data_IF_470102439060
#
_entry.id   IF_470102439060
#
_cell.length_a   1.000
_cell.length_b   1.000
_cell.length_c   1.000
_cell.angle_alpha   90.00
_cell.angle_beta   90.00
_cell.angle_gamma   90.00
#
_symmetry.space_group_name_H-M   'P 1'
#
loop_
_entity.id
_entity.type
_entity.pdbx_description
1 polymer ?
#
# COMPACT_ATOMS: atom_id res chain seq x y z
N UNK A 1 -21.85 17.52 -12.88
CA UNK A 1 -21.18 18.66 -11.82
C UNK A 1 -21.70 18.38 -10.17
N UNK A 2 -22.82 17.95 -9.98
CA UNK A 2 -23.30 17.94 -8.50
C UNK A 2 -22.45 16.98 -7.73
N UNK A 3 -22.01 15.49 -8.64
CA UNK A 3 -21.02 14.61 -7.62
C UNK A 3 -19.69 15.55 -7.40
N UNK A 4 -19.44 16.13 -8.32
CA UNK A 4 -17.83 16.59 -7.60
C UNK A 4 -17.91 17.19 -6.55
N UNK A 5 -18.90 18.50 -6.65
CA UNK A 5 -19.55 19.33 -5.38
C UNK A 5 -19.66 18.44 -4.16
N UNK A 6 -20.18 17.47 -4.15
CA UNK A 6 -20.54 16.33 -3.23
C UNK A 6 -19.40 15.37 -2.93
N UNK A 7 -18.99 15.03 -3.56
CA UNK A 7 -17.26 14.68 -3.29
C UNK A 7 -15.99 15.33 -2.73
N UNK A 8 -16.10 16.75 -3.06
CA UNK A 8 -15.45 17.68 -2.73
C UNK A 8 -15.77 18.18 -1.20
N UNK A 9 -17.01 18.70 -0.65
CA UNK A 9 -17.84 18.47 0.90
C UNK A 9 -17.44 17.38 1.53
N UNK A 10 -17.67 16.42 1.05
CA UNK A 10 -17.02 14.67 2.19
C UNK A 10 -15.89 14.76 2.00
N UNK A 11 -14.98 15.12 0.97
CA UNK A 11 -13.42 14.95 1.16
C UNK A 11 -12.89 15.71 2.29
N UNK A 12 -13.53 17.13 2.23
CA UNK A 12 -13.06 18.39 2.98
C UNK A 12 -13.28 17.76 4.71
N UNK A 13 -14.30 17.42 5.03
CA UNK A 13 -14.91 16.78 6.37
C UNK A 13 -13.79 15.69 6.61
N UNK A 14 -13.37 14.59 6.00
CA UNK A 14 -12.61 13.31 5.93
C UNK A 14 -11.28 13.69 6.01
N UNK A 15 -11.25 15.00 5.60
CA UNK A 15 -9.84 15.42 4.98
C UNK A 15 -9.30 15.50 6.84
N UNK A 16 -9.26 16.05 7.57
CA UNK A 16 -8.16 16.19 8.90
C UNK A 16 -8.36 14.82 9.24
N UNK A 17 -9.37 13.81 9.07
CA UNK A 17 -8.69 12.61 9.49
C UNK A 17 -7.73 11.31 8.84
N UNK A 18 -7.82 12.48 7.87
CA UNK A 18 -7.19 11.38 6.70
C UNK A 18 -5.16 12.18 6.32
N UNK A 19 -5.50 13.58 6.99
CA UNK A 19 -4.41 14.72 6.60
C UNK A 19 -2.99 13.43 6.70
N UNK A 20 -2.86 13.25 8.07
CA UNK A 20 -1.84 12.36 8.72
C UNK A 20 -1.21 11.60 7.53
N UNK A 21 -2.39 11.15 6.76
CA UNK A 21 -2.15 9.99 5.82
C UNK A 21 -1.52 10.22 4.50
N UNK A 22 -2.45 11.54 3.68
CA UNK A 22 -2.16 12.39 2.91
C UNK A 22 -0.68 12.64 2.49
N UNK A 23 -0.16 13.51 4.30
CA UNK A 23 1.20 13.55 4.14
C UNK A 23 2.05 12.68 4.64
N UNK A 24 1.65 11.23 4.97
CA UNK A 24 2.85 9.87 5.09
C UNK A 24 3.53 10.22 4.38
N UNK A 25 3.22 10.15 2.65
CA UNK A 25 4.31 10.31 1.69
C UNK A 25 5.84 11.45 1.88
N UNK A 26 5.15 12.37 2.50
CA UNK A 26 6.29 13.27 2.91
C UNK A 26 7.68 12.61 3.91
N UNK A 27 7.96 11.50 3.67
CA UNK A 27 9.00 11.28 4.41
C UNK A 27 10.33 11.83 3.86
N UNK A 28 10.18 13.15 3.05
CA UNK A 28 11.65 13.59 2.44
C UNK A 28 12.74 13.09 1.97
N UNK A 29 13.95 13.26 1.29
CA UNK A 29 14.08 12.06 0.75
C UNK A 29 15.13 10.72 1.15
N UNK A 30 14.24 11.04 2.93
CA UNK A 30 14.26 9.71 3.84
C UNK A 30 13.94 8.42 2.83
N UNK A 31 14.65 7.07 2.30
CA UNK A 31 14.31 6.16 1.60
C UNK A 31 13.69 5.25 2.80
N UNK A 32 12.54 3.96 2.05
CA UNK A 32 12.31 3.23 3.56
C UNK A 32 13.48 2.36 4.18
N UNK A 33 13.93 2.14 3.55
CA UNK A 33 15.86 1.47 4.06
C UNK A 33 16.29 2.16 5.32
N UNK A 34 16.03 3.78 5.21
CA UNK A 34 16.77 4.95 6.07
C UNK A 34 15.89 4.64 7.24
N UNK A 35 14.24 4.65 6.98
CA UNK A 35 13.39 4.60 8.05
C UNK A 35 13.37 3.48 9.02
N UNK A 36 13.41 2.40 8.24
CA UNK A 36 13.15 0.83 8.96
C UNK A 36 14.86 0.59 10.03
N UNK A 37 15.84 1.21 9.57
CA UNK A 37 17.49 1.16 10.06
C UNK A 37 18.29 -0.12 9.24
N UNK A 38 17.03 -0.37 7.97
CA UNK A 38 18.20 -1.64 7.59
C UNK A 38 18.88 -1.44 6.40
N UNK A 39 19.87 -2.15 5.93
CA UNK A 39 20.59 -1.81 4.58
C UNK A 39 19.87 -1.99 3.41
N UNK A 40 19.78 -1.28 2.42
CA UNK A 40 18.97 -1.62 1.50
C UNK A 40 19.21 -2.79 0.56
N UNK A 41 19.75 -3.40 0.62
CA UNK A 41 20.30 -5.05 -0.12
C UNK A 41 19.03 -5.95 0.83
N UNK A 42 18.93 -5.79 2.41
CA UNK A 42 17.83 -6.08 3.10
C UNK A 42 16.50 -6.11 2.82
N UNK A 43 16.35 -4.91 2.67
CA UNK A 43 15.13 -4.79 2.44
C UNK A 43 14.49 -5.13 1.05
N UNK A 44 15.60 -5.29 0.17
CA UNK A 44 15.55 -5.63 -1.18
C UNK A 44 15.12 -6.89 -1.50
N UNK A 45 15.72 -7.78 -0.79
CA UNK A 45 15.10 -8.92 -0.67
C UNK A 45 13.94 -9.06 0.29
N UNK A 46 13.69 -8.72 1.05
CA UNK A 46 12.54 -9.04 2.20
C UNK A 46 11.11 -8.88 0.90
N UNK A 47 11.42 -7.61 -0.31
CA UNK A 47 10.47 -7.25 -1.03
C UNK A 47 10.32 -8.64 -2.08
N UNK A 48 11.33 -8.78 -2.41
CA UNK A 48 11.47 -10.11 -3.46
C UNK A 48 10.91 -11.58 -2.75
N UNK A 49 10.85 -11.46 -1.19
CA UNK A 49 10.21 -12.53 -0.50
C UNK A 49 8.84 -12.53 -0.27
N UNK A 50 8.27 -11.07 -0.34
CA UNK A 50 7.12 -11.24 -0.10
C UNK A 50 6.31 -11.07 -1.43
N UNK A 51 6.84 -10.87 -2.49
CA UNK A 51 6.22 -10.68 -3.84
C UNK A 51 6.25 -12.37 -4.15
N UNK A 52 7.41 -13.42 -3.69
CA UNK A 52 7.23 -14.57 -3.96
C UNK A 52 6.29 -15.43 -3.35
N UNK A 53 5.96 -14.99 -2.18
CA UNK A 53 5.19 -15.61 -1.42
C UNK A 53 4.05 -15.26 -1.56
N UNK A 54 3.23 -14.15 -1.74
CA UNK A 54 2.15 -13.57 -2.43
C UNK A 54 1.65 -15.02 -3.78
N UNK A 55 2.66 -14.98 -4.56
CA UNK A 55 2.19 -15.52 -5.52
C UNK A 55 2.10 -17.16 -5.10
N UNK A 56 2.92 -17.80 -4.44
CA UNK A 56 2.98 -19.19 -3.66
C UNK A 56 1.70 -19.63 -2.52
N UNK A 57 1.09 -18.30 -2.14
CA UNK A 57 -0.31 -17.86 -1.37
C UNK A 57 -1.15 -18.18 -2.02
N UNK A 58 -0.96 -17.21 -3.26
CA UNK A 58 -2.50 -17.02 -4.46
C UNK A 58 -2.80 -18.88 -5.04
N UNK A 59 -1.32 -19.45 -5.50
CA UNK A 59 -1.15 -20.50 -6.22
C UNK A 59 -1.33 -21.60 -4.81
N UNK A 60 -1.66 -21.55 -3.79
CA UNK A 60 -2.20 -22.34 -2.58
C UNK A 60 -3.57 -22.22 -2.00
N UNK A 61 -4.09 -21.30 -2.63
CA UNK A 61 -5.69 -20.21 -1.74
C UNK A 61 -6.61 -20.74 -3.32
N UNK A 62 -5.69 -20.89 -4.66
CA UNK A 62 -6.78 -21.22 -6.27
C UNK A 62 -7.35 -22.77 -5.50
N UNK A 63 -8.45 -22.37 -5.25
CA UNK A 63 -8.65 -23.81 -4.97
C UNK A 63 -9.03 -24.49 -6.51
N UNK A 64 -8.73 -25.92 -6.03
CA UNK A 64 -9.20 -26.64 -7.53
C UNK A 64 -10.68 -26.16 -8.02
N UNK A 65 -10.67 -25.00 -8.71
CA UNK A 65 -12.36 -25.26 -9.14
C UNK A 65 -12.57 -25.88 -10.09
N UNK A 66 -12.32 -27.22 -9.93
CA UNK A 66 -13.27 -27.98 -10.91
C UNK A 66 -14.22 -27.65 -11.40
N UNK A 67 -14.39 -27.16 -12.71
CA UNK A 67 -15.17 -27.80 -13.95
C UNK A 67 -16.62 -27.87 -13.09
N UNK A 68 -17.22 -26.84 -13.38
CA UNK A 68 -18.81 -27.27 -13.83
C UNK A 68 -19.78 -25.37 -14.45
#
# INVERSE_FOLDING_TARGET
MGGVVAGVLVFAEAYPRLEAFVWSGELGGVTLAELLGVPFWALAVAVVVMALGTFWLVRMLEPARGRK
#
